data_IF_723191294690
#
_entry.id   IF_723191294690
#
_cell.length_a   1.000
_cell.length_b   1.000
_cell.length_c   1.000
_cell.angle_alpha   90.00
_cell.angle_beta   90.00
_cell.angle_gamma   90.00
#
_symmetry.space_group_name_H-M   'P 1'
#
loop_
_entity.id
_entity.type
_entity.pdbx_description
1 polymer ?
#
# COMPACT_ATOMS: atom_id res chain seq x y z
N UNK A 1 -88.58 -9.90 61.16
CA UNK A 1 -87.14 -10.53 60.29
C UNK A 1 -87.22 -8.93 58.76
N UNK A 2 -88.18 -8.32 58.05
CA UNK A 2 -88.06 -7.53 57.30
C UNK A 2 -87.38 -6.46 57.58
N UNK A 3 -87.89 -5.97 58.17
CA UNK A 3 -87.50 -4.75 58.94
C UNK A 3 -86.11 -4.15 59.19
N UNK A 4 -84.89 -4.99 59.79
CA UNK A 4 -83.82 -4.82 60.32
C UNK A 4 -82.73 -4.47 58.68
N UNK A 5 -82.79 -5.88 58.07
CA UNK A 5 -81.76 -5.61 56.79
C UNK A 5 -82.23 -4.44 55.63
N UNK A 6 -83.12 -4.11 55.70
CA UNK A 6 -83.74 -2.96 55.19
C UNK A 6 -83.02 -1.35 55.64
N UNK A 7 -82.58 -1.52 57.25
CA UNK A 7 -81.75 -0.33 57.45
C UNK A 7 -80.23 -0.44 57.59
N UNK A 8 -80.34 -1.98 57.17
CA UNK A 8 -78.62 -2.42 57.37
C UNK A 8 -77.65 -2.00 56.06
N UNK A 9 -78.65 -2.36 54.76
CA UNK A 9 -78.48 -2.07 53.44
C UNK A 9 -78.42 -0.68 53.08
N UNK A 10 -79.36 0.01 53.78
CA UNK A 10 -79.04 1.57 53.76
C UNK A 10 -78.03 2.27 53.98
N UNK A 11 -77.56 1.59 55.23
CA UNK A 11 -76.21 2.19 56.27
C UNK A 11 -75.21 1.91 55.29
N UNK A 12 -74.97 0.68 54.66
CA UNK A 12 -73.73 0.20 53.67
C UNK A 12 -73.72 0.98 52.50
N UNK A 13 -75.01 1.04 51.90
CA UNK A 13 -75.44 1.89 50.60
C UNK A 13 -74.87 3.34 50.79
N UNK A 14 -75.03 4.21 52.24
CA UNK A 14 -74.91 5.35 52.53
C UNK A 14 -73.50 5.43 53.07
N UNK A 15 -72.35 4.53 53.19
CA UNK A 15 -71.47 4.49 53.77
C UNK A 15 -69.85 4.25 52.14
N UNK A 16 -71.23 3.51 51.46
CA UNK A 16 -70.38 3.52 49.89
C UNK A 16 -70.54 4.98 49.26
N UNK A 17 -71.15 5.57 49.49
CA UNK A 17 -71.80 6.69 48.70
C UNK A 17 -70.43 7.94 49.52
N UNK A 18 -70.45 7.32 50.75
CA UNK A 18 -69.20 8.37 51.47
C UNK A 18 -67.69 8.66 50.62
N UNK A 19 -67.62 7.05 50.91
CA UNK A 19 -67.05 6.83 49.94
C UNK A 19 -66.11 7.04 49.03
N UNK A 20 -67.77 7.24 47.85
CA UNK A 20 -67.31 7.73 47.08
C UNK A 20 -66.95 8.81 46.69
N UNK A 21 -68.22 10.12 47.45
CA UNK A 21 -67.82 11.39 47.23
C UNK A 21 -66.66 11.56 47.80
N UNK A 22 -65.86 11.26 49.11
CA UNK A 22 -64.54 11.54 49.21
C UNK A 22 -63.70 11.39 49.00
N UNK A 23 -63.57 9.96 47.94
CA UNK A 23 -62.50 9.70 46.40
C UNK A 23 -62.56 11.07 45.43
N UNK A 24 -64.17 11.01 45.22
CA UNK A 24 -63.79 12.05 44.19
C UNK A 24 -63.80 13.39 44.60
N UNK A 25 -63.55 13.70 46.00
CA UNK A 25 -63.49 14.90 46.63
C UNK A 25 -61.89 15.36 46.33
N UNK A 26 -61.11 14.16 46.72
CA UNK A 26 -60.04 14.20 47.33
C UNK A 26 -59.49 13.92 45.67
N UNK A 27 -59.72 13.24 44.04
CA UNK A 27 -59.41 13.79 43.20
C UNK A 27 -59.86 15.00 42.49
N UNK A 28 -60.49 15.65 42.83
CA UNK A 28 -61.02 16.64 42.39
C UNK A 28 -60.16 17.94 42.71
N UNK A 29 -59.36 17.69 44.37
CA UNK A 29 -58.26 18.53 44.82
C UNK A 29 -57.15 18.27 44.36
N UNK A 30 -56.54 17.38 44.08
CA UNK A 30 -55.33 16.66 43.23
C UNK A 30 -55.16 17.44 42.21
N UNK A 31 -56.46 17.52 41.38
CA UNK A 31 -56.53 18.14 39.88
C UNK A 31 -56.30 19.54 39.80
N UNK A 32 -57.11 19.83 41.08
CA UNK A 32 -57.15 21.68 41.42
C UNK A 32 -55.34 21.81 41.91
N UNK A 33 -54.70 21.09 42.36
CA UNK A 33 -53.15 21.89 43.11
C UNK A 33 -52.25 21.55 41.79
N UNK A 34 -52.83 20.37 40.57
CA UNK A 34 -52.07 20.54 39.33
C UNK A 34 -52.11 22.04 38.78
N UNK A 35 -53.69 21.81 38.58
CA UNK A 35 -53.88 23.22 37.57
C UNK A 35 -53.12 24.82 38.06
N UNK A 36 -52.82 24.96 39.78
CA UNK A 36 -52.28 25.61 40.15
C UNK A 36 -50.77 25.92 40.02
N UNK A 37 -50.37 24.57 40.06
CA UNK A 37 -48.88 24.35 39.96
C UNK A 37 -48.99 25.01 38.13
N UNK A 38 -49.38 24.20 37.13
CA UNK A 38 -49.73 25.08 35.44
C UNK A 38 -49.73 26.65 35.50
N UNK A 39 -50.67 26.56 36.02
CA UNK A 39 -51.00 28.39 35.94
C UNK A 39 -49.64 29.14 36.95
N UNK A 40 -49.13 28.74 37.39
CA UNK A 40 -48.28 29.56 38.26
C UNK A 40 -46.84 29.49 37.15
N UNK A 41 -46.75 28.53 36.72
CA UNK A 41 -45.47 27.99 35.10
C UNK A 41 -45.90 28.96 34.47
N UNK A 42 -47.41 29.04 33.74
CA UNK A 42 -47.51 30.04 32.46
C UNK A 42 -47.15 31.39 33.19
N UNK A 43 -47.65 31.51 34.22
CA UNK A 43 -47.25 33.21 34.47
C UNK A 43 -46.06 33.40 34.72
N UNK A 44 -45.22 32.39 35.02
CA UNK A 44 -43.28 32.69 34.90
C UNK A 44 -43.42 32.92 33.64
N UNK A 45 -43.19 31.99 32.50
CA UNK A 45 -42.89 31.83 31.36
C UNK A 45 -43.42 33.87 30.54
N UNK A 46 -44.54 34.45 31.18
CA UNK A 46 -45.06 35.44 30.40
C UNK A 46 -44.65 36.29 31.31
N UNK A 47 -43.53 36.70 32.04
CA UNK A 47 -43.13 37.33 32.53
C UNK A 47 -41.17 37.40 31.99
N UNK A 48 -40.80 36.24 31.40
CA UNK A 48 -40.20 36.40 31.04
C UNK A 48 -40.24 37.07 29.37
N UNK A 49 -41.49 36.72 28.65
CA UNK A 49 -41.44 36.96 27.31
C UNK A 49 -41.74 38.38 27.29
N UNK A 50 -42.47 39.26 28.59
CA UNK A 50 -42.61 40.77 28.57
C UNK A 50 -41.23 41.44 29.42
N UNK A 51 -40.32 40.82 30.03
CA UNK A 51 -39.19 41.38 29.53
C UNK A 51 -38.05 41.36 28.31
N UNK A 52 -38.28 40.69 27.51
CA UNK A 52 -37.09 40.17 26.23
C UNK A 52 -38.47 41.28 25.24
N UNK A 53 -39.92 41.65 25.53
CA UNK A 53 -40.19 42.43 24.38
C UNK A 53 -39.71 44.00 24.75
N UNK A 54 -39.83 44.25 26.15
CA UNK A 54 -39.20 45.63 26.99
C UNK A 54 -38.03 45.92 26.30
N UNK A 55 -37.09 44.94 26.31
CA UNK A 55 -36.08 45.01 25.83
C UNK A 55 -35.51 45.40 23.98
N UNK A 56 -36.59 44.55 23.45
CA UNK A 56 -37.28 44.31 21.76
C UNK A 56 -37.24 46.22 21.61
N UNK A 57 -37.99 46.73 22.37
CA UNK A 57 -38.61 48.38 22.54
C UNK A 57 -38.16 49.15 22.53
N UNK A 58 -37.07 49.19 23.15
CA UNK A 58 -35.88 49.99 23.70
C UNK A 58 -34.66 50.01 22.42
N UNK A 59 -34.66 49.07 22.12
CA UNK A 59 -33.87 49.44 20.75
C UNK A 59 -34.31 49.76 19.87
N UNK A 60 -35.73 49.19 19.48
CA UNK A 60 -36.34 50.44 18.30
C UNK A 60 -36.57 51.80 18.50
N UNK A 61 -36.47 52.20 19.49
CA UNK A 61 -36.82 53.81 20.13
C UNK A 61 -35.39 54.82 19.67
N UNK A 62 -34.41 53.80 18.91
CA UNK A 62 -33.04 54.53 18.62
C UNK A 62 -33.39 55.02 16.85
N UNK A 63 -34.30 54.11 16.18
CA UNK A 63 -34.57 54.44 14.87
C UNK A 63 -35.76 55.32 14.34
N UNK A 64 -36.04 55.78 15.21
CA UNK A 64 -37.25 56.88 15.07
C UNK A 64 -36.48 58.40 14.93
N UNK A 65 -35.28 58.44 15.34
CA UNK A 65 -35.03 60.14 15.47
C UNK A 65 -34.21 60.62 13.98
N UNK A 66 -34.61 59.66 12.95
CA UNK A 66 -34.20 60.41 11.70
C UNK A 66 -34.89 60.82 10.87
N UNK A 67 -35.23 62.25 11.32
CA UNK A 67 -36.33 62.91 10.17
C UNK A 67 -36.17 64.69 10.30
N UNK A 68 -34.68 65.27 10.17
CA UNK A 68 -34.54 66.52 10.04
C UNK A 68 -32.86 66.77 9.48
N UNK A 69 -32.48 65.79 8.39
CA UNK A 69 -31.37 66.29 8.24
C UNK A 69 -31.35 66.30 6.70
N UNK A 70 -31.65 67.44 5.92
CA UNK A 70 -31.81 67.28 4.39
C UNK A 70 -29.91 67.71 3.96
N UNK A 71 -29.34 67.86 4.88
CA UNK A 71 -27.87 67.82 4.46
C UNK A 71 -26.99 67.27 4.26
N UNK A 72 -27.33 65.78 4.82
CA UNK A 72 -26.51 64.66 4.69
C UNK A 72 -26.58 63.77 4.00
N UNK A 73 -27.90 64.01 2.63
CA UNK A 73 -28.00 63.37 2.03
C UNK A 73 -27.32 63.63 0.60
N UNK A 74 -26.46 64.83 0.26
CA UNK A 74 -25.29 65.17 -0.25
C UNK A 74 -23.93 64.36 -0.37
N UNK A 75 -24.26 64.36 0.92
CA UNK A 75 -22.35 63.77 1.36
C UNK A 75 -22.58 62.14 1.09
N UNK A 76 -23.72 61.80 1.98
CA UNK A 76 -24.50 60.35 1.44
C UNK A 76 -24.66 59.43 -0.28
N UNK A 77 -24.68 60.74 -1.16
CA UNK A 77 -24.38 60.88 -2.52
C UNK A 77 -23.37 60.57 -3.27
N UNK A 78 -22.29 61.34 -2.03
CA UNK A 78 -20.95 61.33 -2.86
C UNK A 78 -20.28 59.94 -2.37
N UNK A 79 -20.75 59.72 -1.14
CA UNK A 79 -20.11 58.04 -0.40
C UNK A 79 -20.86 57.10 -0.99
N UNK A 80 -21.58 56.93 -1.56
CA UNK A 80 -22.17 55.98 -2.53
C UNK A 80 -21.66 55.76 -3.63
N UNK A 81 -21.28 56.64 -4.51
CA UNK A 81 -20.70 56.57 -5.92
C UNK A 81 -19.37 56.49 -5.17
N UNK A 82 -18.68 56.97 -4.59
CA UNK A 82 -17.04 56.34 -4.26
C UNK A 82 -17.49 54.71 -3.72
N UNK A 83 -18.40 54.81 -3.16
CA UNK A 83 -18.65 53.09 -3.06
C UNK A 83 -18.39 51.95 -3.81
N UNK A 84 -19.50 52.99 -4.84
CA UNK A 84 -19.85 52.00 -6.34
C UNK A 84 -18.64 52.18 -7.06
N UNK A 85 -17.40 53.09 -7.47
CA UNK A 85 -16.45 53.06 -7.92
C UNK A 85 -15.53 51.94 -7.46
N UNK A 86 -15.55 51.47 -5.87
CA UNK A 86 -14.59 51.05 -5.66
C UNK A 86 -15.28 49.67 -5.44
N UNK A 87 -16.32 49.27 -5.40
CA UNK A 87 -17.11 47.92 -5.80
C UNK A 87 -16.97 47.84 -7.53
N UNK A 88 -16.57 48.30 -8.32
CA UNK A 88 -16.49 48.05 -9.96
C UNK A 88 -15.30 48.03 -10.31
N UNK A 89 -14.11 48.64 -9.14
CA UNK A 89 -12.72 47.85 -9.28
C UNK A 89 -12.44 46.63 -8.48
N UNK A 90 -13.36 46.41 -7.72
CA UNK A 90 -12.87 45.33 -6.82
C UNK A 90 -13.36 43.70 -8.16
N UNK A 91 -14.53 44.17 -8.77
CA UNK A 91 -15.11 43.40 -9.59
C UNK A 91 -14.41 43.11 -10.69
N UNK A 92 -13.69 44.14 -11.40
CA UNK A 92 -12.66 43.63 -12.10
C UNK A 92 -11.42 43.16 -11.99
N UNK A 93 -11.06 43.21 -10.75
CA UNK A 93 -9.94 42.07 -9.78
C UNK A 93 -10.41 41.16 -9.35
N UNK A 94 -11.38 40.50 -9.45
CA UNK A 94 -12.14 39.61 -8.99
C UNK A 94 -12.07 38.69 -10.49
N UNK A 95 -12.09 39.41 -11.36
CA UNK A 95 -12.70 38.87 -12.72
C UNK A 95 -11.56 38.44 -13.63
N UNK A 96 -10.18 39.14 -13.24
CA UNK A 96 -8.59 38.79 -13.29
C UNK A 96 -8.30 37.85 -13.02
N UNK A 97 -8.55 37.96 -11.33
CA UNK A 97 -8.47 37.26 -10.38
C UNK A 97 -8.71 35.53 -10.74
N UNK A 98 -9.84 35.63 -11.35
CA UNK A 98 -10.68 34.12 -11.48
C UNK A 98 -9.63 33.92 -13.09
N UNK A 99 -9.29 34.84 -13.74
CA UNK A 99 -8.96 34.20 -15.20
C UNK A 99 -7.57 33.74 -14.80
N UNK A 100 -6.34 34.77 -14.15
CA UNK A 100 -5.27 33.95 -13.85
C UNK A 100 -5.63 32.24 -12.87
N UNK A 101 -6.59 32.19 -12.39
CA UNK A 101 -7.25 30.95 -11.44
C UNK A 101 -7.05 29.88 -12.82
N UNK A 102 -7.60 30.55 -13.51
CA UNK A 102 -8.53 29.21 -14.70
C UNK A 102 -6.35 29.27 -15.63
N UNK A 103 -5.80 29.75 -15.50
CA UNK A 103 -4.59 29.44 -16.67
C UNK A 103 -3.99 28.61 -15.33
N UNK A 104 -3.43 29.54 -14.50
CA UNK A 104 -2.64 28.12 -13.06
C UNK A 104 -3.26 26.52 -13.25
N UNK A 105 -4.22 26.88 -13.27
CA UNK A 105 -5.30 24.90 -13.28
C UNK A 105 -4.76 24.33 -14.50
N UNK A 106 -5.16 25.17 -15.70
CA UNK A 106 -4.32 24.40 -16.62
C UNK A 106 -3.03 23.81 -16.95
N UNK A 107 -2.04 24.73 -16.66
CA UNK A 107 -0.52 25.06 -16.61
C UNK A 107 -0.19 23.51 -15.02
N UNK A 108 -1.41 23.35 -14.21
CA UNK A 108 -0.96 22.38 -13.26
C UNK A 108 -1.64 21.17 -13.54
N UNK A 109 -2.83 20.70 -14.61
CA UNK A 109 -2.89 19.86 -15.39
C UNK A 109 -1.46 19.39 -16.56
N UNK A 110 -1.26 20.41 -17.11
CA UNK A 110 -0.58 20.22 -18.16
C UNK A 110 0.76 19.35 -17.37
N UNK A 111 1.92 20.36 -16.30
CA UNK A 111 2.43 19.74 -15.29
C UNK A 111 2.29 18.03 -14.66
N UNK A 112 0.86 18.03 -14.65
CA UNK A 112 0.85 16.42 -13.97
C UNK A 112 0.91 15.48 -14.71
N UNK A 113 0.44 15.95 -16.58
CA UNK A 113 0.77 14.78 -17.26
C UNK A 113 2.09 14.68 -17.41
N UNK A 114 3.72 16.27 -17.28
CA UNK A 114 4.83 15.87 -17.41
C UNK A 114 5.18 14.92 -16.80
N UNK A 115 4.65 15.17 -15.23
CA UNK A 115 4.73 14.72 -14.14
C UNK A 115 4.69 13.14 -14.23
N UNK A 116 3.54 12.56 -14.80
CA UNK A 116 3.41 11.09 -14.81
C UNK A 116 4.36 10.33 -15.82
N UNK A 117 4.28 11.09 -17.03
CA UNK A 117 5.47 10.91 -18.39
C UNK A 117 6.89 11.00 -17.75
N UNK A 118 7.64 11.32 -16.60
CA UNK A 118 8.66 11.08 -16.20
C UNK A 118 8.61 10.28 -15.07
N UNK A 119 7.41 10.14 -14.50
CA UNK A 119 7.49 8.97 -13.52
C UNK A 119 7.63 7.63 -14.15
N UNK A 120 6.88 7.52 -15.54
CA UNK A 120 7.02 6.33 -16.27
C UNK A 120 8.26 6.03 -17.16
N UNK A 121 8.71 6.91 -16.93
CA UNK A 121 10.34 7.14 -17.81
C UNK A 121 11.21 6.79 -16.36
N UNK A 122 11.32 6.62 -15.69
CA UNK A 122 11.75 7.24 -13.95
C UNK A 122 11.81 5.18 -13.65
N UNK A 123 10.58 4.49 -13.93
CA UNK A 123 10.18 3.29 -13.46
C UNK A 123 10.98 2.46 -15.34
N UNK A 124 10.95 3.10 -15.84
CA UNK A 124 11.69 2.31 -17.17
C UNK A 124 13.53 2.63 -16.72
N UNK A 125 14.10 3.58 -16.45
CA UNK A 125 15.22 3.31 -16.24
C UNK A 125 15.38 3.18 -14.83
N UNK A 126 14.82 2.89 -14.21
CA UNK A 126 15.03 1.70 -12.64
C UNK A 126 15.13 0.51 -13.27
N UNK A 127 14.20 -0.16 -14.26
CA UNK A 127 13.83 -1.39 -14.47
C UNK A 127 15.16 -1.89 -15.71
N UNK A 128 15.94 -0.60 -15.88
CA UNK A 128 17.07 -0.99 -16.49
C UNK A 128 18.32 -0.81 -15.76
N UNK A 129 18.63 -0.24 -14.61
CA UNK A 129 19.54 -0.49 -13.74
C UNK A 129 19.65 -1.21 -13.13
N UNK A 130 18.47 -1.85 -12.29
CA UNK A 130 18.77 -3.29 -12.66
C UNK A 130 19.07 -4.36 -12.92
N UNK A 131 18.51 -3.94 -14.18
CA UNK A 131 19.13 -4.77 -15.62
C UNK A 131 20.54 -5.24 -15.48
N UNK A 132 21.31 -3.49 -15.47
CA UNK A 132 22.45 -3.43 -15.82
C UNK A 132 23.38 -3.52 -14.11
N UNK A 133 22.98 -3.87 -13.35
CA UNK A 133 24.00 -3.51 -12.25
C UNK A 133 25.27 -3.82 -12.26
N UNK A 134 26.63 -3.28 -12.16
CA UNK A 134 28.15 -3.55 -12.13
C UNK A 134 28.29 -4.89 -11.47
N UNK A 135 29.56 -4.99 -12.37
CA UNK A 135 30.30 -6.11 -12.34
C UNK A 135 30.13 -7.23 -10.48
N UNK A 136 29.28 -8.13 -10.41
CA UNK A 136 29.17 -8.63 -9.74
C UNK A 136 30.96 -9.34 -9.01
N UNK A 137 31.51 -8.89 -10.08
CA UNK A 137 33.10 -9.61 -9.10
C UNK A 137 33.89 -8.54 -9.21
N UNK A 138 34.76 -9.05 -8.18
CA UNK A 138 36.31 -8.18 -7.70
C UNK A 138 37.21 -9.48 -8.01
N UNK A 139 38.81 -8.37 -8.16
CA UNK A 139 39.49 -9.24 -8.97
C UNK A 139 40.49 -9.40 -7.60
N UNK A 140 40.90 -10.72 -6.74
CA UNK A 140 41.78 -10.58 -5.95
C UNK A 140 43.04 -10.85 -6.18
N UNK A 141 43.65 -11.38 -6.90
CA UNK A 141 44.91 -11.90 -7.47
C UNK A 141 44.98 -11.39 -9.12
N UNK A 142 45.89 -10.61 -9.47
CA UNK A 142 46.72 -10.96 -11.12
C UNK A 142 47.47 -10.99 -10.98
N UNK A 143 48.41 -11.59 -11.59
CA UNK A 143 49.84 -12.46 -11.80
C UNK A 143 49.99 -12.69 -13.39
N UNK A 144 51.42 -12.75 -13.34
CA UNK A 144 51.59 -12.94 -15.41
C UNK A 144 51.42 -14.33 -15.63
N UNK A 145 50.69 -15.33 -14.80
CA UNK A 145 50.21 -16.28 -14.98
C UNK A 145 48.72 -17.12 -15.47
N UNK A 146 48.41 -16.22 -13.69
CA UNK A 146 47.21 -16.58 -13.67
C UNK A 146 46.36 -15.17 -13.19
N UNK A 147 44.96 -15.22 -13.32
CA UNK A 147 43.96 -13.78 -12.65
C UNK A 147 42.99 -14.69 -11.80
N UNK A 148 42.69 -14.02 -10.97
CA UNK A 148 41.71 -15.01 -9.96
C UNK A 148 40.60 -13.69 -9.17
N UNK A 149 39.31 -14.09 -9.84
CA UNK A 149 37.86 -13.32 -9.75
C UNK A 149 37.37 -13.88 -8.93
N UNK A 150 36.54 -12.99 -7.70
CA UNK A 150 35.80 -13.74 -6.89
C UNK A 150 34.33 -12.65 -7.05
N UNK A 151 33.31 -14.06 -7.02
CA UNK A 151 31.95 -13.15 -7.24
C UNK A 151 31.15 -13.88 -5.63
N UNK A 152 29.96 -13.40 -5.57
CA UNK A 152 28.73 -13.13 -4.24
C UNK A 152 29.77 -13.09 -3.37
N UNK A 153 30.20 -11.96 -3.05
CA UNK A 153 30.96 -11.70 -1.54
C UNK A 153 32.14 -12.85 -1.13
N UNK A 154 32.96 -13.36 -2.40
CA UNK A 154 34.42 -14.24 -1.81
C UNK A 154 33.68 -15.51 -1.57
N UNK A 155 32.72 -15.67 -1.90
CA UNK A 155 31.66 -17.49 -2.27
C UNK A 155 31.89 -18.10 -3.44
N UNK A 156 32.42 -17.36 -4.63
CA UNK A 156 32.99 -18.21 -5.87
C UNK A 156 34.35 -17.54 -6.13
N UNK A 157 34.28 -18.80 -6.83
CA UNK A 157 35.70 -18.04 -7.11
C UNK A 157 36.27 -18.71 -8.81
N UNK A 158 36.55 -17.64 -9.45
CA UNK A 158 36.74 -17.83 -11.19
C UNK A 158 38.70 -17.73 -11.07
N UNK A 159 38.97 -18.95 -11.23
CA UNK A 159 40.64 -19.14 -11.68
C UNK A 159 40.65 -18.76 -13.13
N UNK A 160 41.85 -18.25 -13.48
CA UNK A 160 41.99 -17.76 -15.24
C UNK A 160 43.17 -18.09 -15.14
N UNK A 161 43.87 -19.26 -16.28
CA UNK A 161 45.66 -19.21 -16.41
C UNK A 161 45.90 -18.79 -17.70
N UNK A 162 46.63 -18.30 -17.56
CA UNK A 162 46.65 -17.50 -18.94
C UNK A 162 48.51 -18.41 -19.62
N UNK A 163 48.46 -18.63 -20.88
CA UNK A 163 48.75 -19.51 -21.76
C UNK A 163 50.51 -18.59 -22.20
N UNK A 164 51.02 -18.45 -22.93
CA UNK A 164 52.07 -17.92 -23.89
C UNK A 164 51.47 -16.41 -24.98
N UNK A 165 52.03 -15.35 -24.67
CA UNK A 165 51.49 -14.45 -25.47
C UNK A 165 51.02 -14.91 -27.57
N UNK A 166 50.49 -14.11 -27.76
CA UNK A 166 50.64 -14.57 -28.86
C UNK A 166 51.63 -13.53 -29.95
N UNK A 167 52.30 -14.46 -30.93
CA UNK A 167 53.28 -13.73 -31.54
C UNK A 167 52.73 -12.59 -32.95
N UNK A 168 53.16 -11.80 -32.46
CA UNK A 168 52.88 -10.44 -33.50
C UNK A 168 52.35 -9.34 -32.62
N UNK A 169 52.07 -8.87 -31.19
CA UNK A 169 51.84 -8.25 -30.50
C UNK A 169 53.06 -7.06 -29.88
N UNK A 170 53.75 -6.74 -30.78
CA UNK A 170 55.11 -6.22 -29.81
C UNK A 170 54.90 -4.67 -29.85
N UNK A 171 53.42 -4.11 -30.37
CA UNK A 171 53.08 -2.81 -30.48
C UNK A 171 52.15 -2.31 -29.41
N UNK A 172 51.53 -3.22 -28.43
CA UNK A 172 50.54 -2.77 -27.57
C UNK A 172 50.32 -2.67 -26.54
N UNK A 173 50.59 -1.96 -25.12
CA UNK A 173 50.55 -2.20 -23.82
C UNK A 173 50.10 -3.38 -23.10
N UNK A 174 49.07 -4.18 -23.69
CA UNK A 174 48.81 -5.13 -23.28
C UNK A 174 48.73 -6.45 -24.55
N UNK A 175 49.44 -7.37 -24.61
CA UNK A 175 49.17 -8.28 -25.91
C UNK A 175 48.51 -9.51 -25.17
N UNK A 176 47.65 -9.96 -26.40
CA UNK A 176 46.93 -10.29 -26.37
C UNK A 176 47.02 -11.99 -25.95
N UNK A 177 46.92 -12.53 -24.71
CA UNK A 177 47.16 -14.07 -24.15
C UNK A 177 46.19 -15.15 -24.49
N UNK A 178 46.93 -16.21 -25.07
CA UNK A 178 45.89 -17.40 -24.79
C UNK A 178 45.22 -17.67 -23.24
N UNK A 179 43.79 -18.16 -23.42
CA UNK A 179 43.63 -18.83 -21.77
C UNK A 179 43.44 -19.97 -22.01
N UNK A 180 44.24 -20.80 -21.16
CA UNK A 180 44.71 -22.36 -21.29
C UNK A 180 44.20 -22.92 -20.37
N UNK A 181 43.34 -22.54 -19.30
CA UNK A 181 42.22 -22.60 -18.05
C UNK A 181 41.30 -21.84 -17.83
N UNK A 182 39.89 -22.02 -17.58
CA UNK A 182 38.98 -21.32 -16.56
C UNK A 182 38.55 -22.55 -15.79
N UNK A 183 38.51 -21.75 -14.32
CA UNK A 183 38.35 -23.08 -13.42
C UNK A 183 37.08 -22.34 -12.41
N UNK A 184 36.14 -22.38 -12.21
CA UNK A 184 35.44 -21.89 -11.20
C UNK A 184 35.38 -22.75 -9.73
N UNK A 185 35.35 -22.57 -8.54
CA UNK A 185 35.47 -23.39 -7.76
C UNK A 185 34.15 -22.39 -6.87
N UNK A 186 33.60 -23.25 -5.62
CA UNK A 186 32.43 -22.35 -4.56
C UNK A 186 33.55 -22.93 -3.42
N UNK A 187 33.08 -22.04 -2.76
CA UNK A 187 34.12 -21.53 -1.27
C UNK A 187 33.17 -21.61 -0.38
N UNK A 188 31.51 -21.69 -0.57
CA UNK A 188 30.38 -21.71 0.35
C UNK A 188 30.53 -23.15 1.20
N UNK A 189 30.57 -23.38 2.53
CA UNK A 189 30.38 -24.38 3.42
C UNK A 189 29.09 -24.83 3.39
N UNK A 190 28.24 -25.65 2.73
CA UNK A 190 27.48 -26.27 2.73
C UNK A 190 26.47 -26.85 3.90
N UNK A 191 27.31 -26.91 4.96
CA UNK A 191 26.58 -27.49 6.21
C UNK A 191 26.14 -25.92 6.81
N UNK A 192 27.05 -24.63 7.34
CA UNK A 192 26.39 -23.87 7.74
C UNK A 192 26.03 -22.59 7.06
N UNK A 193 25.94 -22.66 5.62
CA UNK A 193 25.24 -21.63 5.23
C UNK A 193 23.55 -21.68 5.10
N UNK A 194 23.07 -21.02 4.83
CA UNK A 194 21.46 -20.87 4.46
C UNK A 194 21.31 -21.34 3.69
N UNK A 195 20.13 -21.84 3.29
CA UNK A 195 19.46 -23.23 2.11
C UNK A 195 19.28 -22.16 1.12
N UNK A 196 19.13 -20.39 1.47
CA UNK A 196 19.07 -19.52 -0.08
C UNK A 196 20.28 -19.87 -0.29
N UNK A 197 21.18 -19.72 0.56
CA UNK A 197 23.08 -19.20 -0.41
C UNK A 197 22.84 -20.57 -1.22
N UNK A 198 22.89 -21.83 -0.57
CA UNK A 198 22.92 -23.00 -1.34
C UNK A 198 22.54 -23.08 -2.58
N UNK A 199 21.31 -22.99 -2.63
CA UNK A 199 20.18 -22.85 -3.68
C UNK A 199 21.24 -22.13 -4.82
N UNK A 200 21.47 -20.62 -4.76
CA UNK A 200 21.95 -19.95 -5.37
C UNK A 200 23.21 -20.44 -6.17
N UNK A 201 23.97 -20.82 -5.06
CA UNK A 201 25.48 -21.67 -5.59
C UNK A 201 24.84 -22.53 -6.60
N UNK A 202 24.04 -23.68 -6.52
CA UNK A 202 23.49 -25.09 -6.90
C UNK A 202 23.15 -24.34 -8.70
N UNK A 203 22.27 -22.99 -8.41
CA UNK A 203 22.16 -22.42 -10.28
C UNK A 203 22.93 -21.92 -10.99
N UNK A 204 24.05 -20.88 -10.28
CA UNK A 204 25.13 -20.88 -10.59
C UNK A 204 26.22 -21.42 -11.13
N UNK A 205 26.29 -22.72 -10.56
CA UNK A 205 27.02 -23.95 -10.87
C UNK A 205 26.33 -24.58 -12.11
N UNK A 206 25.10 -24.73 -11.80
CA UNK A 206 23.94 -25.28 -12.98
C UNK A 206 24.36 -24.62 -14.67
N UNK A 207 24.30 -23.15 -14.22
CA UNK A 207 24.08 -22.13 -15.24
C UNK A 207 26.30 -22.78 -16.02
N UNK A 208 26.89 -22.83 -14.94
CA UNK A 208 28.86 -22.76 -15.20
C UNK A 208 28.64 -24.24 -16.36
N UNK A 209 28.36 -25.66 -15.60
CA UNK A 209 28.28 -26.61 -16.40
C UNK A 209 27.68 -26.91 -17.47
N UNK A 210 26.17 -26.24 -17.57
CA UNK A 210 25.41 -25.86 -18.82
C UNK A 210 26.51 -25.43 -20.19
N UNK A 211 26.75 -24.55 -19.64
CA UNK A 211 27.68 -23.91 -20.66
C UNK A 211 28.94 -24.61 -21.24
N UNK A 212 29.23 -25.78 -21.08
CA UNK A 212 30.21 -26.98 -21.73
C UNK A 212 31.73 -26.23 -21.53
N UNK A 213 32.47 -26.68 -22.20
CA UNK A 213 34.27 -26.15 -22.31
C UNK A 213 33.85 -23.89 -21.88
N UNK A 214 34.04 -23.95 -21.03
CA UNK A 214 34.69 -22.29 -21.00
C UNK A 214 36.02 -22.05 -21.74
N UNK A 215 36.54 -23.07 -22.22
CA UNK A 215 38.00 -22.72 -22.79
C UNK A 215 37.38 -22.34 -24.59
N UNK A 216 36.79 -23.08 -24.85
CA UNK A 216 36.24 -22.95 -26.07
C UNK A 216 35.87 -21.17 -26.55
N UNK A 217 35.00 -21.07 -25.56
CA UNK A 217 34.13 -19.23 -25.00
C UNK A 217 34.72 -18.37 -24.91
N UNK A 218 36.07 -18.60 -24.42
CA UNK A 218 37.30 -17.83 -24.16
C UNK A 218 39.01 -18.35 -24.32
N UNK A 219 38.73 -18.53 -26.03
CA UNK A 219 40.68 -18.60 -26.08
C UNK A 219 41.37 -17.82 -25.95
N UNK A 220 41.11 -16.52 -25.82
CA UNK A 220 41.99 -15.33 -25.59
C UNK A 220 41.25 -14.27 -24.42
N UNK A 221 41.90 -13.49 -24.06
CA UNK A 221 42.08 -12.63 -23.22
C UNK A 221 41.32 -11.74 -23.52
N UNK A 222 40.72 -11.16 -24.72
CA UNK A 222 40.04 -10.43 -25.40
C UNK A 222 38.45 -10.61 -25.00
N UNK A 223 37.73 -12.27 -25.01
CA UNK A 223 36.83 -12.81 -24.67
C UNK A 223 36.54 -12.95 -23.11
N UNK A 224 37.36 -12.57 -22.40
CA UNK A 224 36.95 -12.40 -20.90
C UNK A 224 36.41 -11.86 -20.52
N UNK A 225 36.22 -10.03 -20.84
CA UNK A 225 35.60 -9.09 -19.98
C UNK A 225 33.67 -9.96 -20.55
N UNK A 226 33.78 -10.59 -21.94
CA UNK A 226 32.72 -11.06 -21.89
C UNK A 226 31.81 -12.16 -21.34
N UNK A 227 32.72 -13.29 -21.08
CA UNK A 227 32.72 -14.20 -20.11
C UNK A 227 32.57 -13.23 -18.82
N UNK A 228 33.19 -12.83 -18.16
CA UNK A 228 33.16 -12.21 -16.55
C UNK A 228 31.32 -11.48 -16.46
N UNK A 229 30.91 -10.59 -17.82
CA UNK A 229 29.44 -10.00 -18.14
C UNK A 229 28.82 -11.05 -17.76
N UNK A 230 29.17 -12.26 -18.72
CA UNK A 230 27.66 -13.59 -18.95
C UNK A 230 27.61 -14.40 -17.88
N UNK A 231 28.53 -14.05 -16.64
CA UNK A 231 28.81 -14.95 -15.62
C UNK A 231 27.85 -13.82 -14.09
N UNK A 232 28.37 -12.43 -14.33
CA UNK A 232 28.01 -11.78 -13.57
C UNK A 232 26.36 -11.13 -13.85
N UNK A 233 26.01 -11.32 -14.83
CA UNK A 233 24.38 -11.25 -15.39
C UNK A 233 23.51 -12.41 -14.17
N UNK A 234 24.15 -13.59 -14.60
CA UNK A 234 23.66 -15.01 -13.74
C UNK A 234 23.77 -14.88 -12.84
N UNK A 235 25.20 -14.61 -12.10
CA UNK A 235 25.25 -14.79 -10.62
C UNK A 235 24.20 -13.26 -9.67
N UNK A 236 23.96 -12.22 -10.93
CA UNK A 236 22.89 -11.23 -10.20
C UNK A 236 21.94 -11.48 -9.84
N UNK A 237 21.26 -12.26 -10.83
CA UNK A 237 20.10 -12.87 -11.17
C UNK A 237 19.54 -13.95 -9.84
N UNK A 238 20.36 -14.73 -9.64
CA UNK A 238 20.61 -15.30 -8.61
C UNK A 238 20.87 -15.34 -7.14
N UNK A 239 21.72 -13.60 -6.95
CA UNK A 239 21.37 -12.76 -5.82
C UNK A 239 20.15 -12.46 -5.66
N UNK A 240 19.82 -11.87 -6.27
CA UNK A 240 18.26 -11.62 -6.24
C UNK A 240 17.24 -12.64 -5.79
N UNK A 241 17.09 -13.79 -6.74
CA UNK A 241 16.53 -14.88 -6.19
C UNK A 241 16.59 -15.03 -4.70
N UNK A 242 18.17 -15.35 -4.26
CA UNK A 242 17.87 -15.67 -3.08
C UNK A 242 17.29 -14.77 -1.89
N UNK A 243 17.73 -13.06 -1.83
CA UNK A 243 17.07 -12.12 -1.31
C UNK A 243 15.58 -12.36 -1.45
N UNK A 244 14.96 -12.51 -2.49
CA UNK A 244 13.49 -12.70 -3.06
C UNK A 244 12.82 -13.87 -1.50
N UNK A 245 13.84 -15.16 -1.76
CA UNK A 245 13.77 -16.26 -0.92
C UNK A 245 13.49 -15.66 1.10
N UNK A 246 14.82 -15.38 1.22
CA UNK A 246 15.29 -14.99 2.52
C UNK A 246 13.96 -13.77 3.15
N UNK A 247 13.56 -12.68 1.84
CA UNK A 247 12.10 -11.90 2.19
C UNK A 247 11.39 -12.60 2.70
N UNK A 248 10.53 -13.83 1.66
CA UNK A 248 9.55 -14.85 2.03
C UNK A 248 9.40 -16.23 3.25
N UNK A 249 10.86 -16.34 3.72
CA UNK A 249 11.01 -16.69 5.20
C UNK A 249 10.85 -15.54 5.96
N UNK A 250 11.07 -14.56 5.95
CA UNK A 250 10.81 -13.51 7.17
C UNK A 250 9.64 -12.79 6.91
N UNK A 251 8.98 -12.53 5.96
CA UNK A 251 7.96 -11.92 5.53
C UNK A 251 6.86 -12.54 4.95
N UNK A 252 6.93 -13.69 5.02
CA UNK A 252 6.18 -14.58 4.03
C UNK A 252 4.17 -14.96 5.20
N UNK A 253 4.29 -14.46 5.95
CA UNK A 253 2.89 -14.67 6.47
C UNK A 253 2.04 -13.61 6.71
N UNK A 254 2.65 -12.37 6.14
CA UNK A 254 1.57 -11.31 5.35
C UNK A 254 0.74 -11.93 4.32
N UNK A 255 1.45 -12.57 3.47
CA UNK A 255 0.69 -13.22 2.28
C UNK A 255 0.18 -14.57 2.35
N UNK A 256 -0.38 -15.19 3.76
CA UNK A 256 -0.67 -16.49 4.26
C UNK A 256 0.38 -17.87 3.67
N UNK A 257 1.51 -17.35 3.46
CA UNK A 257 2.74 -17.96 3.40
C UNK A 257 3.36 -18.67 4.89
N UNK A 258 2.80 -19.55 5.32
CA UNK A 258 3.10 -20.50 6.18
C UNK A 258 4.71 -21.17 6.43
N UNK A 259 4.98 -21.81 5.22
CA UNK A 259 6.71 -22.44 5.39
C UNK A 259 7.12 -21.87 3.95
N UNK A 260 8.60 -21.61 3.50
CA UNK A 260 8.82 -21.81 2.82
C UNK A 260 10.32 -22.82 3.04
N UNK A 261 9.96 -24.48 2.06
CA UNK A 261 11.33 -25.04 2.12
C UNK A 261 11.89 -25.23 0.96
N UNK A 262 13.02 -25.59 0.63
CA UNK A 262 14.24 -25.24 -0.34
C UNK A 262 14.95 -27.12 -0.41
N UNK A 263 14.56 -28.00 -1.47
CA UNK A 263 15.00 -29.07 -1.83
C UNK A 263 16.16 -28.93 -3.35
N UNK A 264 16.98 -28.93 -2.99
CA UNK A 264 17.82 -28.97 -4.62
C UNK A 264 17.50 -27.54 -5.10
N UNK A 265 17.29 -27.36 -6.38
CA UNK A 265 16.70 -26.69 -7.28
C UNK A 265 15.26 -26.30 -6.90
N UNK A 266 14.31 -26.61 -6.19
CA UNK A 266 13.12 -26.75 -6.24
C UNK A 266 12.72 -26.00 -5.15
N UNK A 267 12.00 -24.95 -4.93
CA UNK A 267 11.39 -23.97 -3.76
C UNK A 267 9.83 -24.84 -3.56
N UNK A 268 9.81 -24.78 -2.25
CA UNK A 268 8.72 -25.46 -2.08
C UNK A 268 7.74 -23.95 -0.69
N UNK A 269 6.38 -23.72 -1.47
CA UNK A 269 5.99 -22.73 -0.75
C UNK A 269 4.05 -23.37 -0.16
N UNK A 270 4.31 -23.17 1.47
CA UNK A 270 3.14 -23.84 1.67
C UNK A 270 2.24 -22.49 2.21
N UNK A 271 0.97 -22.54 1.60
CA UNK A 271 -0.04 -21.43 1.94
C UNK A 271 -0.83 -22.02 2.78
N UNK A 272 -1.47 -21.00 3.64
CA UNK A 272 -3.08 -21.64 4.27
C UNK A 272 -3.45 -20.55 4.56
N UNK A 273 -4.92 -20.59 4.65
CA UNK A 273 -5.72 -19.66 4.87
C UNK A 273 -6.87 -20.08 5.60
N UNK A 274 -7.31 -19.65 6.83
CA UNK A 274 -8.63 -20.31 7.23
C UNK A 274 -9.75 -19.22 6.49
N UNK A 275 -9.52 -17.87 6.08
CA UNK A 275 -10.61 -17.39 5.20
C UNK A 275 -10.99 -17.67 4.21
N UNK A 276 -10.22 -18.43 3.37
CA UNK A 276 -10.05 -18.64 2.22
C UNK A 276 -10.70 -20.01 2.29
N UNK A 277 -10.84 -21.08 3.27
CA UNK A 277 -10.92 -22.66 3.59
C UNK A 277 -9.69 -23.21 3.12
N UNK A 278 -8.53 -22.47 2.82
CA UNK A 278 -7.76 -23.53 1.58
C UNK A 278 -6.28 -23.57 1.91
N UNK A 279 -5.45 -24.72 2.24
CA UNK A 279 -4.29 -25.08 2.37
C UNK A 279 -3.83 -25.90 1.05
N UNK A 280 -2.62 -25.52 0.46
CA UNK A 280 -2.45 -26.32 -0.42
C UNK A 280 -0.24 -25.86 -0.36
N UNK A 281 0.06 -27.09 -1.05
CA UNK A 281 1.85 -26.38 -1.72
C UNK A 281 1.66 -26.47 -2.80
N UNK A 282 3.16 -25.51 -3.20
CA UNK A 282 3.41 -24.56 -4.28
C UNK A 282 4.72 -25.41 -4.40
N UNK A 283 5.51 -26.19 -5.18
CA UNK A 283 6.62 -26.53 -5.82
C UNK A 283 7.27 -25.65 -7.27
N UNK A 284 8.22 -25.13 -7.08
CA UNK A 284 8.58 -24.34 -8.20
C UNK A 284 9.90 -24.72 -8.35
N UNK A 285 10.30 -25.47 -10.16
CA UNK A 285 11.58 -26.03 -10.44
C UNK A 285 12.54 -24.61 -10.67
N UNK A 286 13.22 -24.25 -9.88
CA UNK A 286 14.39 -23.22 -10.15
C UNK A 286 15.10 -23.67 -11.52
N UNK A 287 15.80 -22.54 -12.02
CA UNK A 287 16.83 -23.26 -13.22
C UNK A 287 17.93 -21.72 -13.03
N UNK A 288 18.89 -21.88 -13.94
CA UNK A 288 19.56 -20.45 -13.61
C UNK A 288 19.23 -19.69 -14.81
N UNK A 289 18.13 -19.78 -15.34
CA UNK A 289 17.77 -18.89 -16.34
C UNK A 289 16.19 -18.06 -15.42
N UNK A 290 15.89 -18.12 -14.31
CA UNK A 290 15.22 -16.96 -13.63
C UNK A 290 15.97 -15.85 -13.41
N UNK A 291 15.24 -15.03 -13.94
CA UNK A 291 13.59 -14.43 -13.96
C UNK A 291 13.51 -14.81 -15.17
N UNK A 292 14.04 -15.01 -16.24
CA UNK A 292 13.69 -14.80 -17.41
C UNK A 292 13.01 -15.60 -18.37
N UNK A 293 12.33 -16.71 -17.49
CA UNK A 293 11.22 -17.75 -18.44
C UNK A 293 10.48 -17.72 -16.98
N UNK A 294 9.53 -18.82 -17.13
CA UNK A 294 8.31 -18.96 -16.47
C UNK A 294 8.46 -20.48 -15.78
N UNK A 295 8.86 -20.61 -14.72
CA UNK A 295 8.78 -21.07 -13.82
C UNK A 295 7.91 -22.75 -13.87
N UNK A 296 8.47 -24.24 -14.18
CA UNK A 296 7.69 -25.52 -14.07
C UNK A 296 7.33 -25.18 -12.59
N UNK A 297 6.14 -26.00 -12.47
CA UNK A 297 5.52 -25.96 -10.92
C UNK A 297 4.57 -26.52 -10.48
N UNK A 298 4.33 -27.28 -9.44
CA UNK A 298 3.47 -28.44 -9.04
C UNK A 298 2.34 -27.94 -7.93
N UNK A 299 1.55 -28.64 -7.63
CA UNK A 299 0.61 -28.16 -6.84
C UNK A 299 -0.34 -29.58 -6.21
N UNK A 300 0.31 -29.67 -4.61
CA UNK A 300 -0.05 -30.61 -3.90
C UNK A 300 -0.73 -29.35 -2.89
N UNK A 301 -2.61 -30.19 -3.15
CA UNK A 301 -3.41 -29.88 -2.67
C UNK A 301 -3.83 -30.52 -1.02
N UNK A 302 -4.08 -29.52 -0.19
CA UNK A 302 -4.54 -30.59 0.99
C UNK A 302 -6.02 -30.35 1.44
N UNK A 303 -6.26 -29.09 1.41
CA UNK A 303 -7.56 -28.22 1.57
C UNK A 303 -8.17 -27.24 1.16
N UNK A 304 -9.57 -26.89 0.76
CA UNK A 304 -10.09 -26.30 -0.26
C UNK A 304 -10.90 -26.51 -1.51
N UNK A 305 -10.64 -26.03 -2.31
CA UNK A 305 -11.00 -26.33 -3.76
C UNK A 305 -9.79 -25.60 -4.91
N UNK A 306 -8.75 -25.02 -4.21
CA UNK A 306 -7.60 -24.50 -5.07
C UNK A 306 -6.62 -25.90 -5.85
N UNK A 307 -6.74 -25.95 -6.60
CA UNK A 307 -5.66 -26.87 -7.48
C UNK A 307 -4.94 -25.99 -8.22
N UNK A 308 -4.59 -26.90 -9.44
CA UNK A 308 -3.17 -26.82 -10.33
C UNK A 308 -3.99 -25.69 -11.51
N UNK A 309 -4.71 -25.52 -11.87
CA UNK A 309 -5.77 -24.77 -12.67
C UNK A 309 -5.90 -23.28 -12.40
N UNK A 310 -6.18 -23.11 -10.98
CA UNK A 310 -6.28 -21.63 -10.29
C UNK A 310 -4.87 -21.21 -10.52
N UNK A 311 -4.54 -22.00 -9.65
CA UNK A 311 -2.59 -21.28 -9.36
C UNK A 311 -2.46 -21.19 -10.93
N UNK A 312 -2.35 -22.39 -11.78
CA UNK A 312 -2.02 -21.66 -13.51
C UNK A 312 -2.47 -20.41 -13.78
N UNK A 313 -4.32 -20.27 -13.48
CA UNK A 313 -4.63 -18.68 -13.96
C UNK A 313 -3.89 -17.30 -13.74
N UNK A 314 -3.52 -17.35 -12.63
CA UNK A 314 -2.76 -16.59 -12.28
C UNK A 314 -1.41 -16.53 -12.27
N UNK A 315 -0.55 -18.09 -11.99
CA UNK A 315 1.04 -17.44 -12.28
C UNK A 315 1.07 -16.98 -13.82
N UNK A 316 -0.23 -16.91 -14.93
CA UNK A 316 0.11 -16.94 -16.08
C UNK A 316 0.07 -15.22 -16.27
N UNK A 317 -0.75 -14.51 -15.40
CA UNK A 317 -0.51 -12.63 -15.48
C UNK A 317 0.92 -12.32 -14.73
N UNK A 318 1.33 -13.43 -14.36
CA UNK A 318 2.55 -12.38 -13.35
C UNK A 318 3.72 -12.47 -14.89
N UNK A 319 4.24 -11.07 -14.97
CA UNK A 319 5.18 -10.78 -15.74
C UNK A 319 6.53 -11.09 -15.34
N UNK A 320 7.31 -12.19 -16.49
CA UNK A 320 8.67 -12.54 -16.10
C UNK A 320 9.80 -11.35 -15.51
N UNK A 321 10.53 -11.50 -15.25
CA UNK A 321 11.86 -9.99 -14.68
C UNK A 321 12.14 -9.83 -13.12
N UNK A 322 12.33 -8.90 -12.48
CA UNK A 322 12.66 -8.40 -11.30
C UNK A 322 11.79 -8.67 -10.59
N UNK A 323 12.27 -9.59 -9.48
CA UNK A 323 11.15 -10.00 -7.96
C UNK A 323 10.23 -10.82 -8.74
N UNK A 324 9.85 -11.61 -9.49
CA UNK A 324 9.59 -12.45 -10.37
C UNK A 324 8.67 -13.26 -9.03
N UNK A 325 9.18 -14.06 -7.94
CA UNK A 325 9.00 -14.71 -7.19
C UNK A 325 8.13 -13.98 -6.28
N UNK A 326 8.39 -12.71 -5.79
CA UNK A 326 7.75 -12.01 -4.74
C UNK A 326 6.33 -11.59 -5.25
N UNK A 327 6.20 -11.38 -6.42
CA UNK A 327 4.91 -10.86 -7.67
C UNK A 327 4.05 -12.40 -7.28
N UNK A 328 4.88 -13.34 -7.66
CA UNK A 328 3.59 -14.52 -7.78
C UNK A 328 3.03 -14.80 -6.55
N UNK A 329 4.11 -14.89 -5.50
CA UNK A 329 3.14 -15.26 -4.02
C UNK A 329 1.93 -13.94 -3.83
N UNK A 330 2.88 -12.45 -4.20
CA UNK A 330 1.53 -11.67 -4.03
C UNK A 330 0.20 -11.79 -4.80
N UNK A 331 0.22 -11.59 -5.77
CA UNK A 331 -0.40 -12.46 -6.25
C UNK A 331 -1.65 -13.86 -6.44
N UNK A 332 -0.92 -14.79 -5.73
CA UNK A 332 -1.72 -16.16 -5.23
C UNK A 332 -2.57 -15.28 -3.80
N UNK A 333 -1.59 -14.84 -3.08
CA UNK A 333 -2.42 -13.44 -2.44
C UNK A 333 -3.93 -13.69 -2.12
N UNK A 334 -3.66 -12.08 -2.75
CA UNK A 334 -4.70 -11.16 -3.36
C UNK A 334 -5.44 -12.08 -3.94
N UNK A 335 -5.62 -13.45 -5.26
CA UNK A 335 -6.83 -13.44 -5.88
C UNK A 335 -7.38 -14.85 -5.29
N UNK A 336 -6.59 -15.53 -4.80
CA UNK A 336 -6.98 -16.65 -4.10
C UNK A 336 -7.16 -17.44 -2.52
N UNK A 337 -6.56 -16.26 -1.45
CA UNK A 337 -6.41 -16.35 -0.20
C UNK A 337 -7.20 -14.67 0.55
N UNK A 338 -7.47 -13.74 -0.08
CA UNK A 338 -8.01 -12.93 0.71
C UNK A 338 -9.62 -12.91 0.99
N UNK A 339 -10.27 -13.37 -0.44
CA UNK A 339 -11.94 -13.62 -0.17
C UNK A 339 -12.12 -15.04 0.01
N UNK A 340 -13.19 -15.22 1.29
CA UNK A 340 -13.79 -16.19 1.23
C UNK A 340 -14.80 -16.82 -0.34
N UNK A 341 -14.27 -18.19 -0.71
CA UNK A 341 -14.94 -18.89 -2.38
C UNK A 341 -15.75 -19.71 -2.04
#
# INVERSE_FOLDING_TARGET
>A
MKSYFIKESKILAHNEKEALYSKLLQSAQEQYEKLQSRIANVDELLKEAESCLAELEADSEWEDCETDCSEEMAEEDSESKKLEEELASLKAQEEELERELSDLETENEQMSVQLKHLQEKEKSCEELLERYNFPEWEISEWTEQQAVFNFLYDSIELTVVFGPPIDGDVFGENPSRKIVSLSFESLLDEEKAPLFSCLVHRLVFQFIESQGCWQEKCPTLQYLPQVLHDVSLVVSRCRILGEEIEFLERWGGKFNLLKTDINDTNVKLLFSSSTAFAKFEVTLSLSSNYPATSLPFTVQKQIGNIGHEEISAVLSNVPVGYHYLRRMVSLIHQNLLQDPR
#
